data_IF_729834171730
#
_entry.id   IF_729834171730
#
_cell.length_a   1.000
_cell.length_b   1.000
_cell.length_c   1.000
_cell.angle_alpha   90.00
_cell.angle_beta   90.00
_cell.angle_gamma   90.00
#
_symmetry.space_group_name_H-M   'P 1'
#
loop_
_entity.id
_entity.type
_entity.pdbx_description
1 polymer ?
#
# COMPACT_ATOMS: atom_id res chain seq x y z
N UNK A 1 -6.37 26.62 10.74
CA UNK A 1 -6.85 25.39 10.59
C UNK A 1 -6.83 25.31 8.39
N UNK A 2 -5.98 24.94 8.01
CA UNK A 2 -5.82 24.61 6.65
C UNK A 2 -6.41 23.68 5.90
N UNK A 3 -7.68 24.19 5.40
CA UNK A 3 -8.51 23.82 4.54
C UNK A 3 -8.11 23.83 3.32
N UNK A 4 -7.04 23.11 3.07
CA UNK A 4 -6.67 22.98 1.26
C UNK A 4 -7.94 22.04 0.81
N UNK A 5 -8.45 22.37 -0.07
CA UNK A 5 -9.69 22.62 -0.58
C UNK A 5 -9.29 20.76 -1.24
N UNK A 6 -9.63 20.03 -0.61
CA UNK A 6 -9.68 18.74 -0.91
C UNK A 6 -9.32 18.30 -2.37
N UNK A 7 -8.96 18.03 -3.39
CA UNK A 7 -9.29 18.51 -5.24
C UNK A 7 -9.86 16.87 -4.74
N UNK A 8 -11.34 16.79 -5.03
CA UNK A 8 -12.59 15.40 -5.29
C UNK A 8 -12.21 14.29 -6.01
N UNK A 9 -11.13 14.72 -6.31
CA UNK A 9 -10.22 13.91 -7.54
C UNK A 9 -9.21 13.23 -7.07
N UNK A 10 -9.70 11.96 -7.10
CA UNK A 10 -8.91 10.67 -6.49
C UNK A 10 -8.59 10.24 -8.05
N UNK A 11 -7.14 9.23 -7.57
CA UNK A 11 -6.78 8.39 -8.65
C UNK A 11 -7.72 6.76 -8.40
N UNK A 12 -8.47 6.49 -9.73
CA UNK A 12 -8.62 5.19 -9.52
C UNK A 12 -7.98 4.54 -10.60
N UNK A 13 -7.49 3.36 -9.97
CA UNK A 13 -6.50 2.52 -11.07
C UNK A 13 -6.87 0.86 -11.29
N UNK A 14 -6.64 0.87 -12.95
CA UNK A 14 -6.83 -0.61 -13.37
C UNK A 14 -5.39 -1.43 -13.50
N UNK A 15 -5.98 -2.58 -12.67
CA UNK A 15 -4.11 -3.20 -12.52
C UNK A 15 -4.05 -4.11 -14.29
N UNK A 16 -5.07 -4.70 -14.31
CA UNK A 16 -5.14 -5.30 -15.59
C UNK A 16 -5.02 -4.29 -16.62
N UNK A 17 -5.54 -3.48 -16.70
CA UNK A 17 -5.21 -2.29 -18.11
C UNK A 17 -3.93 -1.27 -17.95
N UNK A 18 -3.30 -1.56 -16.71
CA UNK A 18 -2.24 -0.65 -16.35
C UNK A 18 -2.60 1.03 -16.56
N UNK A 19 -4.09 1.08 -16.39
CA UNK A 19 -4.03 2.79 -16.56
C UNK A 19 -4.79 3.19 -15.25
N UNK A 20 -4.45 4.88 -15.22
CA UNK A 20 -5.07 5.10 -13.96
C UNK A 20 -6.20 6.50 -14.57
N UNK A 21 -6.91 6.72 -13.99
CA UNK A 21 -8.03 7.26 -14.16
C UNK A 21 -8.33 8.69 -12.81
N UNK A 22 -8.32 9.75 -13.30
CA UNK A 22 -8.89 11.03 -12.01
C UNK A 22 -10.27 11.40 -12.06
N UNK A 23 -10.53 10.84 -10.42
CA UNK A 23 -12.35 11.39 -11.01
C UNK A 23 -12.55 11.76 -9.73
N UNK A 24 -14.04 12.53 -9.69
CA UNK A 24 -14.48 12.71 -8.25
C UNK A 24 -15.10 11.91 -7.32
N UNK A 25 -15.42 11.43 -6.17
CA UNK A 25 -15.36 10.30 -5.31
C UNK A 25 -17.12 10.82 -4.92
N UNK A 26 -18.14 10.30 -4.04
CA UNK A 26 -17.97 8.56 -4.36
C UNK A 26 -19.47 8.34 -5.35
N UNK A 27 -19.79 6.97 -4.98
CA UNK A 27 -21.04 6.20 -5.65
C UNK A 27 -21.22 6.43 -7.23
N UNK A 28 -20.80 5.26 -7.81
CA UNK A 28 -21.29 5.78 -9.50
C UNK A 28 -20.46 5.14 -10.70
N UNK A 29 -19.66 3.75 -9.87
CA UNK A 29 -19.82 2.59 -11.22
C UNK A 29 -19.37 2.96 -12.34
N UNK A 30 -18.45 3.37 -12.89
CA UNK A 30 -17.94 3.00 -13.97
C UNK A 30 -16.57 2.10 -13.99
N UNK A 31 -16.39 0.69 -14.21
CA UNK A 31 -15.54 0.04 -14.51
C UNK A 31 -14.20 0.68 -14.93
N UNK A 32 -13.16 0.01 -15.14
CA UNK A 32 -12.26 0.76 -16.36
C UNK A 32 -13.11 0.71 -17.41
N UNK A 33 -12.39 2.00 -18.03
CA UNK A 33 -13.13 3.10 -19.08
C UNK A 33 -12.39 1.59 -20.50
N UNK A 34 -11.74 0.98 -20.33
CA UNK A 34 -11.13 0.26 -21.31
C UNK A 34 -11.80 -1.93 -21.20
N UNK A 35 -11.77 -2.24 -19.92
CA UNK A 35 -12.45 -3.57 -19.75
C UNK A 35 -13.47 -3.43 -18.94
N UNK A 36 -14.00 -2.58 -18.52
CA UNK A 36 -15.04 -2.39 -17.72
C UNK A 36 -14.76 -3.42 -16.02
N UNK A 37 -13.65 -3.49 -15.86
CA UNK A 37 -13.11 -4.38 -14.59
C UNK A 37 -13.18 -3.51 -13.26
N UNK A 38 -13.67 -3.71 -12.00
CA UNK A 38 -13.89 -2.96 -10.84
C UNK A 38 -12.27 -1.82 -10.63
N UNK A 39 -12.22 -0.24 -10.43
CA UNK A 39 -11.18 -0.23 -10.46
C UNK A 39 -10.36 0.56 -8.90
N UNK A 40 -9.52 0.13 -8.33
CA UNK A 40 -9.15 1.10 -7.14
C UNK A 40 -8.81 2.12 -6.73
N UNK A 41 -9.32 2.76 -5.96
CA UNK A 41 -9.34 3.73 -5.27
C UNK A 41 -7.68 3.85 -4.60
N UNK A 42 -7.23 4.90 -5.69
CA UNK A 42 -5.36 4.69 -4.91
C UNK A 42 -4.98 5.93 -4.13
N UNK A 43 -5.96 6.79 -3.66
CA UNK A 43 -6.32 8.57 -2.86
C UNK A 43 -5.96 9.66 -4.12
N UNK A 44 -5.29 10.37 -3.13
CA UNK A 44 -5.16 12.29 -4.47
C UNK A 44 -3.98 12.18 -4.61
N UNK A 45 -2.61 11.57 -4.20
CA UNK A 45 -1.37 11.86 -4.32
C UNK A 45 -0.41 10.50 -5.04
N UNK A 46 -1.50 9.67 -6.06
CA UNK A 46 -0.55 8.67 -6.82
C UNK A 46 0.50 9.05 -7.60
N UNK A 47 1.53 8.82 -7.56
CA UNK A 47 2.34 9.01 -8.59
C UNK A 47 2.52 7.72 -9.28
N UNK A 48 1.43 8.09 -10.56
CA UNK A 48 1.62 7.42 -12.03
C UNK A 48 2.61 6.74 -12.62
N UNK A 49 3.18 5.57 -12.15
CA UNK A 49 3.58 4.84 -13.39
C UNK A 49 3.43 4.81 -14.57
N UNK A 50 4.48 5.22 -15.53
CA UNK A 50 4.62 4.83 -17.01
C UNK A 50 4.18 3.79 -17.77
N UNK A 51 3.00 3.73 -18.24
CA UNK A 51 2.23 2.13 -18.96
C UNK A 51 3.15 1.18 -19.12
N UNK A 52 4.67 1.60 -19.37
CA UNK A 52 5.66 0.87 -20.27
C UNK A 52 6.40 0.37 -19.05
N UNK A 53 6.43 0.49 -17.34
CA UNK A 53 6.93 0.11 -16.66
C UNK A 53 6.10 -0.52 -15.43
N UNK A 54 6.96 -1.84 -16.18
CA UNK A 54 6.27 -2.94 -15.54
C UNK A 54 6.77 -3.18 -14.06
N UNK A 55 7.71 -2.86 -13.91
CA UNK A 55 8.24 -2.86 -12.60
C UNK A 55 7.44 -2.03 -11.56
N UNK A 56 7.18 -0.87 -12.21
CA UNK A 56 6.33 0.71 -11.18
C UNK A 56 4.86 -0.46 -11.17
N UNK A 57 4.68 -0.75 -11.91
CA UNK A 57 3.22 -1.15 -11.91
C UNK A 57 3.00 -2.80 -11.12
N UNK A 58 3.98 -3.45 -10.80
CA UNK A 58 4.20 -4.60 -10.07
C UNK A 58 3.75 -4.04 -8.68
N UNK A 59 4.62 -3.32 -8.41
CA UNK A 59 5.11 -2.71 -7.10
C UNK A 59 3.36 -2.05 -6.37
N UNK A 60 2.73 -0.83 -7.39
CA UNK A 60 1.80 -0.55 -7.05
C UNK A 60 0.53 -1.54 -6.83
N UNK A 61 0.47 -2.82 -8.04
CA UNK A 61 -0.38 -3.95 -7.70
C UNK A 61 -0.29 -4.46 -5.88
N UNK A 62 1.15 -4.56 -5.79
CA UNK A 62 1.07 -4.80 -4.61
C UNK A 62 0.61 -4.28 -3.67
N UNK A 63 1.30 -2.97 -3.63
CA UNK A 63 0.56 -2.26 -2.73
C UNK A 63 -1.28 -1.91 -2.16
N UNK A 64 -1.96 -1.77 -3.39
CA UNK A 64 -3.21 -1.53 -3.67
C UNK A 64 -4.04 -2.68 -3.37
N UNK A 65 -3.62 -4.43 -3.15
CA UNK A 65 -3.90 -5.48 -3.24
C UNK A 65 -3.75 -5.73 -1.69
N UNK A 66 -2.71 -4.93 -1.02
CA UNK A 66 -2.51 -4.57 0.28
C UNK A 66 -3.01 -3.74 1.15
N UNK A 67 -3.78 -3.20 0.63
CA UNK A 67 -4.97 -1.93 1.00
C UNK A 67 -4.46 -0.62 1.11
N UNK A 68 -3.27 -0.66 0.51
CA UNK A 68 -2.40 0.40 0.82
C UNK A 68 -2.89 1.58 0.05
N UNK A 69 -3.09 2.84 0.41
CA UNK A 69 -3.41 3.76 -0.60
C UNK A 69 -2.80 5.29 -0.14
N UNK A 70 -2.98 6.34 -1.10
CA UNK A 70 -2.04 7.55 -1.89
C UNK A 70 -3.15 8.45 -0.88
N UNK A 71 -3.77 8.53 0.30
CA UNK A 71 -4.51 9.39 0.94
C UNK A 71 -3.12 10.40 1.56
N UNK A 72 -3.28 11.83 1.00
CA UNK A 72 -2.81 12.46 1.85
C UNK A 72 -3.45 13.76 2.55
N UNK A 73 -2.87 13.97 3.89
CA UNK A 73 -3.77 15.23 4.44
C UNK A 73 -2.59 16.90 4.22
N UNK A 74 -3.96 17.63 4.52
CA UNK A 74 -3.59 18.97 4.24
C UNK A 74 -1.82 19.33 4.20
N UNK A 75 -1.02 18.96 4.94
CA UNK A 75 0.29 19.43 5.36
C UNK A 75 0.96 18.36 5.07
N UNK A 76 1.16 17.22 5.03
CA UNK A 76 1.81 15.82 4.88
C UNK A 76 1.21 14.69 3.70
N UNK A 77 2.09 15.08 3.31
CA UNK A 77 1.94 13.88 1.80
C UNK A 77 1.70 12.13 2.48
N UNK A 78 1.61 11.22 1.19
CA UNK A 78 1.43 10.24 1.90
C UNK A 78 2.44 9.33 2.29
N UNK A 79 3.23 10.04 2.98
CA UNK A 79 4.66 9.16 3.16
C UNK A 79 5.38 8.99 2.23
N UNK A 80 6.01 7.80 2.54
CA UNK A 80 7.56 7.25 2.04
C UNK A 80 6.79 5.81 1.80
N UNK A 81 6.49 5.53 -0.19
CA UNK A 81 5.86 4.12 -0.77
C UNK A 81 7.33 3.94 -0.86
N UNK A 82 7.01 2.20 -1.40
CA UNK A 82 8.08 1.56 -2.48
C UNK A 82 7.75 2.16 -3.78
N UNK A 83 8.36 2.07 -4.67
CA UNK A 83 8.51 2.21 -6.02
C UNK A 83 8.78 0.89 -7.33
N UNK A 84 9.68 -0.13 -6.32
CA UNK A 84 10.01 -0.89 -7.11
C UNK A 84 9.48 -2.04 -6.21
N UNK A 85 9.09 -3.33 -6.65
CA UNK A 85 9.01 -4.23 -6.81
C UNK A 85 10.33 -5.21 -5.60
N UNK A 86 11.38 -4.49 -5.42
CA UNK A 86 12.58 -4.89 -4.75
C UNK A 86 12.05 -4.87 -3.17
N UNK A 87 11.85 -3.02 -3.59
CA UNK A 87 11.50 -2.37 -2.27
C UNK A 87 10.47 -3.26 -1.61
N UNK A 88 9.12 -3.61 -1.78
CA UNK A 88 8.11 -4.45 -1.62
C UNK A 88 8.67 -5.87 -0.96
N UNK A 89 9.38 -6.52 -1.86
CA UNK A 89 9.89 -8.18 -1.49
C UNK A 89 10.91 -7.57 -0.45
N UNK A 90 11.82 -6.58 -0.26
CA UNK A 90 12.80 -6.58 0.88
C UNK A 90 10.99 -6.39 2.19
N UNK A 91 10.64 -5.38 2.18
CA UNK A 91 9.41 -5.40 3.55
C UNK A 91 8.85 -6.31 3.59
N UNK A 92 8.49 -7.21 2.62
CA UNK A 92 7.22 -8.34 2.93
C UNK A 92 8.66 -9.52 3.56
N UNK A 93 9.58 -9.74 3.40
CA UNK A 93 10.77 -10.37 3.87
C UNK A 93 11.26 -9.81 5.38
N UNK A 94 11.10 -8.78 5.69
CA UNK A 94 11.40 -8.18 6.46
C UNK A 94 10.47 -8.22 7.82
N UNK A 95 9.02 -8.40 7.42
CA UNK A 95 7.90 -8.49 8.33
C UNK A 95 7.17 -9.72 8.39
N UNK A 96 8.05 -10.90 8.17
CA UNK A 96 7.87 -12.08 8.03
C UNK A 96 8.16 -12.75 9.73
N UNK A 97 6.98 -13.06 9.64
CA UNK A 97 6.69 -13.09 11.36
C UNK A 97 6.80 -12.66 12.42
N UNK A 98 6.82 -11.07 11.80
CA UNK A 98 5.77 -10.12 13.33
C UNK A 98 4.77 -10.32 13.91
N UNK A 99 3.73 -10.91 12.53
CA UNK A 99 2.61 -10.45 12.71
C UNK A 99 1.92 -9.08 12.18
N UNK A 100 2.78 -8.38 11.56
CA UNK A 100 1.81 -6.98 11.22
C UNK A 100 0.86 -7.40 10.12
N UNK A 101 0.50 -6.36 9.86
CA UNK A 101 -0.50 -6.47 8.43
C UNK A 101 0.19 -5.91 7.28
N UNK A 102 0.28 -6.64 6.50
CA UNK A 102 0.88 -6.63 5.17
C UNK A 102 0.97 -5.02 4.71
N UNK A 103 -0.08 -4.25 4.71
CA UNK A 103 0.02 -2.39 4.61
C UNK A 103 0.91 -2.11 5.81
N UNK A 104 0.90 -2.38 6.63
CA UNK A 104 1.61 -1.69 7.90
C UNK A 104 3.27 -1.77 7.62
N UNK A 105 3.59 -2.62 7.36
CA UNK A 105 4.89 -3.48 6.67
C UNK A 105 5.31 -2.84 5.42
N UNK A 106 4.55 -2.71 4.20
CA UNK A 106 4.52 -1.90 3.36
C UNK A 106 4.81 -0.70 3.18
N UNK A 107 4.45 0.38 4.11
CA UNK A 107 4.55 2.15 4.57
C UNK A 107 5.85 2.22 5.73
N UNK A 108 6.25 1.16 6.07
CA UNK A 108 7.14 1.43 6.75
C UNK A 108 8.71 1.47 5.74
N UNK A 109 9.26 3.01 6.34
CA UNK A 109 10.25 3.13 4.96
C UNK A 109 11.49 2.07 5.56
N UNK A 110 11.88 2.30 7.10
CA UNK A 110 13.15 1.56 7.59
C UNK A 110 12.74 -0.08 7.20
N UNK A 111 13.57 -0.68 6.93
CA UNK A 111 13.69 -2.38 7.21
C UNK A 111 13.94 -2.91 8.38
N UNK A 112 15.20 -2.25 9.01
CA UNK A 112 15.67 -2.65 9.85
C UNK A 112 14.78 -2.37 11.04
N UNK A 113 13.98 -1.92 10.66
CA UNK A 113 12.77 -1.59 12.18
C UNK A 113 11.82 -2.71 12.04
N UNK A 114 11.94 -2.82 11.01
CA UNK A 114 10.93 -4.19 10.76
C UNK A 114 11.22 -5.18 11.42
N UNK A 115 12.91 -5.40 10.52
CA UNK A 115 13.62 -6.32 11.22
C UNK A 115 14.08 -6.52 12.71
N UNK A 116 14.34 -5.74 13.54
CA UNK A 116 13.99 -5.29 14.70
C UNK A 116 12.91 -5.62 15.39
N UNK A 117 12.16 -5.46 15.22
CA UNK A 117 10.48 -6.11 15.51
C UNK A 117 10.47 -7.19 15.38
N UNK A 118 11.09 -7.94 14.21
CA UNK A 118 10.64 -9.32 13.97
C UNK A 118 12.01 -9.86 14.84
N UNK A 119 13.28 -9.76 15.36
CA UNK A 119 13.93 -10.20 16.38
C UNK A 119 13.42 -10.25 17.51
N UNK A 120 13.09 -9.04 18.04
CA UNK A 120 12.25 -8.76 19.05
C UNK A 120 11.36 -9.08 19.78
N UNK A 121 9.73 -9.58 18.62
CA UNK A 121 8.85 -10.99 18.41
C UNK A 121 9.59 -12.51 18.52
N UNK A 122 10.77 -12.77 18.30
CA UNK A 122 11.17 -14.40 18.11
C UNK A 122 11.94 -14.20 19.91
N UNK A 123 12.24 -13.33 20.16
CA UNK A 123 12.89 -13.16 21.97
C UNK A 123 11.77 -13.46 22.98
N UNK A 124 10.86 -13.02 22.32
CA UNK A 124 9.12 -13.30 23.71
C UNK A 124 9.31 -14.37 23.91
N UNK A 125 9.62 -15.05 25.05
CA UNK A 125 9.32 -16.71 25.55
C UNK A 125 7.87 -16.75 25.52
N UNK A 126 7.65 -18.00 24.30
CA UNK A 126 6.01 -18.57 24.59
C UNK A 126 6.13 -18.32 25.85
N UNK A 127 4.51 -17.99 26.35
CA UNK A 127 3.95 -18.33 27.85
C UNK A 127 4.10 -18.95 28.15
N UNK A 128 3.58 -19.84 29.49
CA UNK A 128 3.47 -21.17 29.71
C UNK A 128 2.22 -21.47 29.31
N UNK A 129 1.24 -20.75 29.04
CA UNK A 129 -0.28 -21.10 28.60
C UNK A 129 -0.13 -21.41 27.31
N UNK A 130 0.33 -21.06 26.36
CA UNK A 130 0.77 -21.29 25.20
C UNK A 130 1.27 -22.91 24.65
N UNK A 131 1.97 -23.75 26.38
CA UNK A 131 2.63 -24.59 26.22
C UNK A 131 1.33 -25.52 26.49
N UNK A 132 0.38 -25.25 27.25
CA UNK A 132 -0.45 -26.35 27.74
C UNK A 132 -1.76 -26.96 26.73
N UNK A 133 -1.35 -25.85 25.83
CA UNK A 133 -2.60 -26.21 24.72
C UNK A 133 -1.98 -27.39 23.25
N UNK A 134 -0.61 -27.75 23.47
CA UNK A 134 -0.45 -28.99 22.47
C UNK A 134 -0.21 -30.43 23.21
#
# INVERSE_FOLDING_TARGET
>A
MCTRSQTSRRHYVCLSCRVSTKRHGAAGQNGCPRCGEELFDAGHDLEVPKKRDEAGWRALTALLRAGVTFHSRCCYGPGWRPRTPREVRERLAASRGTGLAVAEALTTQDVEELSARRRARARVPRSRADRRAA
#
